data_IF_190387566210
#
_entry.id   IF_190387566210
#
_cell.length_a   1.000
_cell.length_b   1.000
_cell.length_c   1.000
_cell.angle_alpha   90.00
_cell.angle_beta   90.00
_cell.angle_gamma   90.00
#
_symmetry.space_group_name_H-M   'P 1'
#
loop_
_entity.id
_entity.type
_entity.pdbx_description
1 polymer ?
#
# COMPACT_ATOMS: atom_id res chain seq x y z
N UNK A 1 83.81 57.42 6.26
CA UNK A 1 83.31 56.15 6.26
C UNK A 1 82.46 55.25 5.45
N UNK A 2 83.01 54.69 4.50
CA UNK A 2 82.33 53.76 3.73
C UNK A 2 80.95 52.93 3.72
N UNK A 3 80.52 53.16 2.67
CA UNK A 3 79.15 53.15 2.79
C UNK A 3 78.62 51.41 3.48
N UNK A 4 80.14 50.64 2.92
CA UNK A 4 79.62 48.92 2.76
C UNK A 4 80.21 49.00 4.08
N UNK A 5 80.74 49.73 5.36
CA UNK A 5 80.92 49.41 7.04
C UNK A 5 79.46 49.51 7.42
N UNK A 6 78.73 50.51 6.72
CA UNK A 6 77.48 51.03 7.87
C UNK A 6 76.48 49.64 7.65
N UNK A 7 76.07 49.04 6.38
CA UNK A 7 75.91 47.62 6.20
C UNK A 7 75.91 46.98 6.84
N UNK A 8 77.34 46.60 6.99
CA UNK A 8 77.85 45.35 7.76
C UNK A 8 77.26 45.87 9.44
N UNK A 9 77.53 46.97 9.70
CA UNK A 9 77.55 46.81 11.44
C UNK A 9 75.90 46.64 11.51
N UNK A 10 74.81 47.07 10.46
CA UNK A 10 73.17 47.00 10.62
C UNK A 10 73.10 45.53 10.74
N UNK A 11 73.50 44.69 9.93
CA UNK A 11 73.42 43.18 9.73
C UNK A 11 73.90 42.47 11.07
N UNK A 12 75.20 42.93 11.39
CA UNK A 12 75.61 42.26 12.85
C UNK A 12 74.93 42.66 14.04
N UNK A 13 73.87 43.87 14.56
CA UNK A 13 72.96 44.28 14.97
C UNK A 13 71.12 43.81 15.08
N UNK A 14 71.55 43.42 13.85
CA UNK A 14 69.91 42.34 13.37
C UNK A 14 70.45 40.75 13.85
N UNK A 15 71.03 40.55 13.67
CA UNK A 15 71.42 38.98 13.76
C UNK A 15 71.56 38.95 15.38
N UNK A 16 72.35 39.87 15.82
CA UNK A 16 71.76 39.55 17.30
C UNK A 16 70.86 39.72 18.19
N UNK A 17 70.07 40.64 17.96
CA UNK A 17 68.62 40.72 18.14
C UNK A 17 67.60 39.48 17.90
N UNK A 18 68.04 39.25 16.89
CA UNK A 18 67.06 37.45 16.36
C UNK A 18 67.75 36.40 17.43
N UNK A 19 69.48 36.50 17.41
CA UNK A 19 69.87 35.47 18.73
C UNK A 19 69.18 35.50 19.31
N UNK A 20 69.26 37.04 20.13
CA UNK A 20 69.21 36.66 21.62
C UNK A 20 67.28 36.55 21.73
N UNK A 21 66.32 36.99 20.65
CA UNK A 21 64.86 36.39 21.15
C UNK A 21 64.65 35.37 20.97
N UNK A 22 65.55 34.58 20.38
CA UNK A 22 65.57 32.83 19.73
C UNK A 22 66.00 32.49 21.90
N UNK A 23 67.06 33.06 21.82
CA UNK A 23 67.55 32.69 23.35
C UNK A 23 66.49 32.42 24.54
N UNK A 24 65.67 33.48 24.55
CA UNK A 24 65.01 34.04 25.53
C UNK A 24 63.50 32.74 25.59
N UNK A 25 63.56 32.20 24.61
CA UNK A 25 61.79 31.33 24.18
C UNK A 25 62.46 30.03 24.49
N UNK A 26 63.48 29.77 24.52
CA UNK A 26 63.95 28.24 25.10
C UNK A 26 63.54 27.75 26.69
N UNK A 27 62.44 26.45 26.77
CA UNK A 27 61.83 26.24 28.32
C UNK A 27 63.27 26.01 29.09
N UNK A 28 63.11 26.54 30.08
CA UNK A 28 63.83 26.81 31.05
C UNK A 28 63.68 25.57 31.63
N UNK A 29 64.31 24.28 31.74
CA UNK A 29 64.21 23.28 32.66
C UNK A 29 63.99 23.38 33.98
N UNK A 30 63.08 23.54 34.48
CA UNK A 30 62.48 23.36 35.89
C UNK A 30 63.65 21.96 37.22
N UNK A 31 64.58 22.75 37.16
CA UNK A 31 65.35 22.22 38.06
C UNK A 31 64.95 21.92 39.96
N UNK A 32 63.43 21.93 40.04
CA UNK A 32 62.75 21.91 40.64
C UNK A 32 61.74 20.76 40.62
N UNK A 33 61.53 19.84 39.54
CA UNK A 33 61.10 18.99 39.35
C UNK A 33 62.44 17.56 39.37
N UNK A 34 63.58 17.48 39.04
CA UNK A 34 64.21 16.71 39.58
C UNK A 34 65.10 16.63 40.89
N UNK A 35 64.50 17.64 42.19
CA UNK A 35 64.82 17.46 43.53
C UNK A 35 63.43 16.82 43.76
N UNK A 36 62.39 17.23 43.32
CA UNK A 36 61.22 15.85 44.14
C UNK A 36 61.14 14.60 43.61
N UNK A 37 61.57 14.14 42.04
CA UNK A 37 61.73 13.01 41.68
C UNK A 37 62.76 11.91 42.77
N UNK A 38 63.92 12.98 43.35
CA UNK A 38 64.94 12.32 43.91
C UNK A 38 64.03 12.16 45.29
N UNK A 39 63.34 12.76 45.96
CA UNK A 39 62.44 12.12 47.23
C UNK A 39 61.37 11.13 47.26
N UNK A 40 61.44 10.91 45.95
CA UNK A 40 60.13 9.97 45.88
C UNK A 40 60.55 8.72 45.39
N UNK A 41 61.91 8.77 45.42
CA UNK A 41 62.48 7.26 45.22
C UNK A 41 62.61 6.65 46.64
N UNK A 42 62.53 6.57 47.37
CA UNK A 42 63.26 6.14 48.68
C UNK A 42 61.75 5.12 49.46
N UNK A 43 60.56 5.40 48.63
CA UNK A 43 59.55 4.96 49.77
C UNK A 43 58.69 4.08 48.39
N UNK A 44 59.17 3.38 48.06
CA UNK A 44 58.69 2.34 47.04
C UNK A 44 58.00 0.99 48.14
N UNK A 45 57.79 0.44 48.52
CA UNK A 45 57.13 -0.30 48.52
C UNK A 45 56.23 -1.21 47.55
N UNK A 46 57.23 -1.92 46.64
CA UNK A 46 56.76 -2.63 45.46
C UNK A 46 55.31 -3.27 45.61
N UNK A 47 54.42 -2.14 45.71
CA UNK A 47 53.22 -2.47 44.93
C UNK A 47 53.11 -2.52 43.33
N UNK A 48 52.84 -3.38 43.01
CA UNK A 48 52.92 -3.38 41.38
C UNK A 48 51.70 -3.14 41.39
N UNK A 49 51.78 -1.91 40.61
CA UNK A 49 50.72 -0.88 39.59
C UNK A 49 50.15 -1.81 38.63
N UNK A 50 48.81 -2.99 38.88
CA UNK A 50 48.26 -3.28 37.46
C UNK A 50 47.74 -2.30 36.90
N UNK A 51 48.13 -1.66 35.77
CA UNK A 51 47.39 -0.89 34.65
C UNK A 51 46.12 -1.55 34.01
N UNK A 52 44.95 -1.03 34.69
CA UNK A 52 43.59 -1.86 33.90
C UNK A 52 43.07 -0.94 32.98
N UNK A 53 42.57 -1.42 31.96
CA UNK A 53 41.62 -0.71 31.38
C UNK A 53 40.33 -0.64 32.01
N UNK A 54 39.54 0.43 32.79
CA UNK A 54 38.07 0.27 32.81
C UNK A 54 36.89 1.09 31.87
N UNK A 55 36.21 0.05 31.84
CA UNK A 55 35.20 1.22 30.77
C UNK A 55 33.96 1.06 31.95
N UNK A 56 33.36 2.48 31.87
CA UNK A 56 32.01 2.66 32.53
C UNK A 56 31.04 2.18 32.12
N UNK A 57 30.31 1.26 32.23
CA UNK A 57 29.05 0.52 31.83
C UNK A 57 27.90 1.50 31.60
N UNK A 58 27.51 2.08 30.58
CA UNK A 58 26.03 3.03 31.14
C UNK A 58 24.76 1.94 30.84
N UNK A 59 23.92 2.25 31.24
CA UNK A 59 22.86 1.70 30.46
C UNK A 59 22.03 2.40 29.41
N UNK A 60 21.89 1.47 28.25
CA UNK A 60 21.70 2.62 27.11
C UNK A 60 20.29 1.72 26.95
N UNK A 61 19.22 2.32 26.14
CA UNK A 61 18.13 1.67 25.48
C UNK A 61 18.49 1.18 24.64
N UNK A 62 18.50 0.38 24.32
CA UNK A 62 18.80 -0.75 22.84
C UNK A 62 17.23 -0.86 21.89
N UNK A 63 17.32 -0.48 21.11
CA UNK A 63 16.11 -0.30 20.21
C UNK A 63 16.39 -1.54 19.64
N UNK A 64 15.61 -2.75 19.30
CA UNK A 64 15.59 -3.98 18.63
C UNK A 64 14.86 -3.69 17.19
N UNK A 65 15.94 -3.47 16.26
CA UNK A 65 14.61 -3.18 14.89
C UNK A 65 14.69 -4.17 13.85
N UNK A 66 13.65 -4.85 13.39
CA UNK A 66 13.78 -6.33 12.84
C UNK A 66 13.68 -5.33 11.28
N UNK A 67 14.22 -5.35 10.23
CA UNK A 67 14.34 -4.83 9.09
C UNK A 67 13.74 -6.37 7.75
N UNK A 68 12.72 -6.12 7.41
CA UNK A 68 12.69 -6.91 6.20
C UNK A 68 11.56 -6.56 5.14
N UNK A 69 12.10 -7.15 4.01
CA UNK A 69 11.52 -6.67 2.55
C UNK A 69 10.13 -7.15 3.06
N UNK A 70 9.32 -6.31 2.09
CA UNK A 70 7.72 -6.39 1.91
C UNK A 70 7.11 -5.76 0.42
N UNK A 71 5.84 -6.48 0.05
CA UNK A 71 5.22 -5.75 -1.59
C UNK A 71 4.34 -4.95 -0.86
N UNK A 72 4.08 -3.91 -1.86
CA UNK A 72 3.10 -2.95 -1.91
C UNK A 72 1.95 -3.98 -2.60
N UNK A 73 0.67 -3.76 -1.96
CA UNK A 73 -0.52 -4.68 -2.96
C UNK A 73 -1.63 -3.06 -2.78
N UNK A 74 -2.79 -3.39 -4.02
CA UNK A 74 -3.58 -2.56 -3.80
C UNK A 74 -4.58 -3.04 -2.33
N UNK A 75 -5.59 -2.46 -2.53
CA UNK A 75 -6.15 -2.59 -1.25
C UNK A 75 -7.22 -4.13 -2.29
N UNK A 76 -7.95 -3.94 -2.79
CA UNK A 76 -8.86 -5.13 -3.97
C UNK A 76 -8.29 -4.88 -5.24
N UNK A 77 -8.12 -6.11 -5.92
CA UNK A 77 -8.01 -5.82 -7.16
C UNK A 77 -9.02 -7.58 -7.50
N UNK A 78 -9.28 -6.85 -9.02
CA UNK A 78 -9.94 -8.18 -9.41
C UNK A 78 -9.99 -8.43 -11.32
N UNK A 79 -10.29 -9.44 -11.84
CA UNK A 79 -9.91 -9.54 -13.04
C UNK A 79 -11.34 -9.31 -13.42
N UNK A 80 -11.64 -8.41 -14.79
CA UNK A 80 -13.20 -8.40 -14.96
C UNK A 80 -13.57 -9.00 -16.03
N UNK A 81 -14.48 -9.65 -15.66
CA UNK A 81 -14.59 -10.79 -17.19
C UNK A 81 -16.67 -10.51 -16.93
N UNK A 82 -17.13 -11.35 -18.20
CA UNK A 82 -18.94 -11.11 -18.09
C UNK A 82 -19.09 -12.37 -17.57
N UNK A 83 -20.66 -12.51 -16.75
CA UNK A 83 -20.96 -13.31 -16.20
C UNK A 83 -21.76 -14.40 -17.60
N UNK A 84 -21.95 -13.75 -18.51
CA UNK A 84 -22.31 -14.91 -19.98
C UNK A 84 -22.04 -14.78 -20.45
N UNK A 85 -21.70 -15.41 -22.20
CA UNK A 85 -21.18 -15.43 -23.56
C UNK A 85 -21.84 -14.80 -24.52
N UNK A 86 -21.40 -13.73 -24.92
CA UNK A 86 -21.39 -13.07 -26.19
C UNK A 86 -20.49 -12.20 -26.87
N UNK A 87 -21.45 -11.34 -27.71
CA UNK A 87 -19.95 -10.63 -29.17
C UNK A 87 -20.13 -9.40 -28.13
N UNK A 88 -19.41 -8.59 -27.93
CA UNK A 88 -19.06 -7.53 -27.41
C UNK A 88 -19.16 -6.56 -27.87
N UNK A 89 -20.40 -5.45 -27.84
CA UNK A 89 -21.09 -4.46 -28.68
C UNK A 89 -20.47 -2.93 -28.01
N UNK A 90 -19.80 -3.12 -26.70
CA UNK A 90 -19.73 -1.16 -26.56
C UNK A 90 -18.56 -1.93 -25.43
N UNK A 91 -17.69 -0.46 -25.15
CA UNK A 91 -16.25 -0.80 -24.28
C UNK A 91 -16.69 1.10 -24.16
N UNK A 92 -17.10 0.98 -23.00
CA UNK A 92 -17.27 2.56 -22.37
C UNK A 92 -16.27 2.85 -21.35
N UNK A 93 -14.74 2.60 -21.43
CA UNK A 93 -14.08 3.01 -20.47
C UNK A 93 -12.58 3.39 -21.47
N UNK A 94 -11.86 4.19 -20.27
CA UNK A 94 -10.13 4.43 -21.06
C UNK A 94 -9.60 3.52 -19.84
N UNK A 95 -8.64 3.30 -20.79
CA UNK A 95 -7.23 2.74 -20.11
C UNK A 95 -6.62 3.47 -19.37
N UNK A 96 -6.13 2.79 -17.83
CA UNK A 96 -5.81 4.04 -17.20
C UNK A 96 -7.31 4.69 -16.35
N UNK A 97 -7.77 5.12 -16.52
CA UNK A 97 -9.55 5.94 -16.26
C UNK A 97 -9.39 5.18 -14.98
N UNK A 98 -10.26 6.62 -13.80
CA UNK A 98 -10.85 5.99 -12.85
C UNK A 98 -12.37 5.91 -13.09
N UNK A 99 -12.99 4.94 -12.36
CA UNK A 99 -13.79 4.35 -12.85
C UNK A 99 -14.99 4.38 -11.42
N UNK A 100 -16.00 4.28 -11.27
CA UNK A 100 -17.06 4.50 -9.98
C UNK A 100 -17.84 2.85 -9.96
N UNK A 101 -18.16 2.61 -8.62
CA UNK A 101 -18.56 1.12 -8.40
C UNK A 101 -19.92 1.21 -9.29
N UNK A 102 -19.95 0.35 -9.72
CA UNK A 102 -21.78 0.38 -10.35
C UNK A 102 -21.58 0.73 -12.41
N UNK A 103 -20.73 2.09 -12.50
CA UNK A 103 -20.50 2.18 -13.71
C UNK A 103 -19.93 1.20 -14.76
N UNK A 104 -20.89 1.27 -15.54
CA UNK A 104 -21.09 0.67 -16.85
C UNK A 104 -19.65 0.65 -17.90
N UNK A 105 -19.07 -0.55 -17.93
CA UNK A 105 -17.30 -0.30 -18.46
C UNK A 105 -17.52 -1.06 -19.87
N UNK A 106 -18.46 -2.30 -19.61
CA UNK A 106 -18.29 -2.57 -21.26
C UNK A 106 -20.08 -3.68 -21.62
N UNK A 107 -20.36 -3.96 -22.45
CA UNK A 107 -22.00 -4.85 -22.82
C UNK A 107 -21.39 -5.68 -24.22
N UNK A 108 -22.12 -7.19 -24.07
CA UNK A 108 -22.42 -7.80 -24.93
C UNK A 108 -23.80 -7.42 -25.08
N UNK A 109 -23.88 -8.77 -26.38
CA UNK A 109 -24.94 -8.30 -27.56
C UNK A 109 -26.58 -8.57 -26.43
N UNK A 110 -27.00 -8.00 -25.90
CA UNK A 110 -28.41 -8.37 -25.25
C UNK A 110 -29.75 -8.20 -26.45
N UNK A 111 -29.44 -8.12 -27.39
CA UNK A 111 -30.74 -7.25 -28.37
C UNK A 111 -32.03 -9.16 -28.17
N UNK A 112 -31.58 -10.07 -28.47
CA UNK A 112 -32.29 -11.07 -27.82
C UNK A 112 -33.26 -10.83 -26.84
N UNK A 113 -32.45 -10.73 -25.87
CA UNK A 113 -33.05 -10.84 -24.10
C UNK A 113 -33.82 -9.36 -24.04
N UNK A 114 -33.92 -8.55 -24.81
CA UNK A 114 -34.64 -7.17 -24.80
C UNK A 114 -35.62 -7.39 -25.36
N UNK A 115 -35.71 -7.84 -26.63
CA UNK A 115 -36.98 -8.82 -27.82
C UNK A 115 -37.88 -9.36 -26.66
N UNK A 116 -36.89 -10.27 -26.10
CA UNK A 116 -38.03 -11.59 -25.12
C UNK A 116 -38.97 -10.41 -23.98
N UNK A 117 -37.95 -9.41 -23.48
CA UNK A 117 -38.70 -8.52 -22.19
C UNK A 117 -39.65 -8.46 -22.67
N UNK A 118 -39.59 -7.42 -23.90
CA UNK A 118 -40.50 -6.84 -24.94
C UNK A 118 -42.00 -7.74 -24.81
N UNK A 119 -41.89 -8.33 -25.44
CA UNK A 119 -42.96 -9.64 -25.57
C UNK A 119 -43.44 -10.15 -24.19
N UNK A 120 -43.15 -10.13 -23.30
CA UNK A 120 -43.15 -10.79 -21.82
C UNK A 120 -43.97 -9.00 -21.27
N UNK A 121 -43.47 -8.30 -21.05
CA UNK A 121 -44.33 -6.94 -20.92
C UNK A 121 -45.32 -6.66 -21.57
N UNK A 122 -45.46 -7.05 -22.69
CA UNK A 122 -46.80 -6.69 -23.21
C UNK A 122 -47.83 -7.89 -23.06
N UNK A 123 -47.58 -8.92 -22.44
CA UNK A 123 -48.27 -9.73 -22.02
C UNK A 123 -48.57 -9.67 -20.55
N UNK A 124 -47.83 -8.66 -20.03
CA UNK A 124 -48.05 -8.32 -18.39
C UNK A 124 -49.17 -7.28 -18.47
N UNK A 125 -49.39 -6.23 -19.06
CA UNK A 125 -50.59 -5.83 -19.42
C UNK A 125 -51.89 -6.13 -19.69
N UNK A 126 -52.02 -7.45 -20.90
CA UNK A 126 -53.10 -8.32 -20.90
C UNK A 126 -53.48 -9.05 -19.83
N UNK A 127 -52.61 -9.59 -18.77
CA UNK A 127 -52.36 -10.03 -17.46
C UNK A 127 -53.14 -9.58 -15.81
N UNK A 128 -52.56 -8.21 -16.18
CA UNK A 128 -53.10 -7.18 -15.03
C UNK A 128 -54.47 -6.72 -15.54
N UNK A 129 -55.02 -6.93 -16.62
CA UNK A 129 -56.33 -6.43 -17.02
C UNK A 129 -57.31 -7.57 -16.73
N UNK A 130 -57.28 -8.70 -16.93
CA UNK A 130 -57.35 -10.20 -16.68
C UNK A 130 -57.80 -10.36 -15.29
N UNK A 131 -56.28 -10.18 -14.37
CA UNK A 131 -56.84 -9.69 -13.32
C UNK A 131 -57.72 -8.97 -12.19
N UNK A 132 -57.56 -7.71 -12.88
CA UNK A 132 -58.67 -6.28 -12.50
C UNK A 132 -60.31 -7.08 -12.65
N UNK A 133 -60.51 -7.35 -13.88
CA UNK A 133 -61.87 -7.72 -14.61
C UNK A 133 -62.55 -9.07 -13.45
N UNK A 134 -61.28 -9.90 -13.50
CA UNK A 134 -61.42 -11.39 -12.43
C UNK A 134 -62.41 -11.12 -10.75
N UNK A 135 -61.57 -9.82 -10.71
CA UNK A 135 -61.68 -9.56 -9.37
C UNK A 135 -62.93 -8.34 -9.08
N UNK A 136 -63.47 -7.07 -10.03
CA UNK A 136 -63.96 -7.32 -9.97
C UNK A 136 -65.76 -8.30 -10.31
N UNK A 137 -65.38 -9.31 -10.78
CA UNK A 137 -66.86 -10.37 -11.06
C UNK A 137 -66.87 -11.40 -9.77
N UNK A 138 -65.81 -11.47 -8.81
CA UNK A 138 -65.33 -11.98 -7.92
C UNK A 138 -66.33 -11.45 -6.71
N UNK A 139 -66.00 -10.01 -6.80
CA UNK A 139 -67.15 -9.20 -5.61
C UNK A 139 -68.16 -8.81 -5.99
N UNK A 140 -69.12 -9.55 -7.52
CA UNK A 140 -70.34 -9.76 -7.87
C UNK A 140 -70.62 -10.84 -7.29
N UNK A 141 -70.25 -11.91 -7.17
CA UNK A 141 -70.27 -13.38 -7.11
C UNK A 141 -70.37 -14.16 -8.46
N UNK A 142 -70.04 -13.02 -9.52
CA UNK A 142 -70.09 -13.69 -10.66
C UNK A 142 -68.94 -15.00 -11.29
N UNK A 143 -68.07 -15.30 -10.42
CA UNK A 143 -66.87 -16.07 -10.98
C UNK A 143 -66.17 -16.60 -9.29
N UNK A 144 -65.83 -18.11 -9.27
CA UNK A 144 -65.57 -18.37 -8.38
C UNK A 144 -63.90 -18.23 -8.22
N UNK A 145 -63.86 -18.35 -6.56
CA UNK A 145 -62.87 -17.59 -5.85
C UNK A 145 -61.58 -18.72 -6.29
N UNK A 146 -61.64 -19.63 -7.39
CA UNK A 146 -60.45 -20.37 -7.59
C UNK A 146 -60.22 -19.98 -8.87
N UNK A 147 -61.04 -19.63 -9.97
CA UNK A 147 -60.74 -18.68 -11.11
C UNK A 147 -59.90 -17.37 -10.86
N UNK A 148 -60.16 -16.96 -10.15
CA UNK A 148 -59.58 -15.48 -9.65
C UNK A 148 -58.25 -16.06 -9.13
N UNK A 149 -57.93 -17.16 -8.18
CA UNK A 149 -56.41 -17.44 -7.82
C UNK A 149 -55.64 -17.83 -8.98
N UNK A 150 -56.54 -18.29 -9.90
CA UNK A 150 -55.83 -18.89 -11.53
C UNK A 150 -55.20 -17.78 -12.14
N UNK A 151 -55.89 -16.78 -12.20
CA UNK A 151 -55.51 -15.60 -13.25
C UNK A 151 -54.55 -14.71 -12.72
N UNK A 152 -54.47 -14.67 -11.26
CA UNK A 152 -53.21 -14.05 -10.37
C UNK A 152 -51.79 -14.79 -10.11
N UNK A 153 -52.25 -16.05 -10.51
CA UNK A 153 -51.18 -17.10 -10.54
C UNK A 153 -50.76 -17.27 -11.84
N UNK A 154 -51.35 -16.60 -12.67
CA UNK A 154 -50.63 -16.37 -14.02
C UNK A 154 -49.91 -15.17 -14.21
N UNK A 155 -50.18 -14.26 -13.56
CA UNK A 155 -49.98 -13.17 -13.42
C UNK A 155 -48.63 -12.78 -12.91
N UNK A 156 -48.65 -13.66 -11.63
CA UNK A 156 -47.73 -13.66 -10.84
C UNK A 156 -46.53 -14.47 -11.70
N UNK A 157 -46.46 -15.85 -12.10
CA UNK A 157 -45.56 -16.35 -13.06
C UNK A 157 -45.35 -15.62 -14.19
N UNK A 158 -46.21 -14.78 -14.66
CA UNK A 158 -45.67 -13.40 -15.76
C UNK A 158 -44.12 -13.15 -15.22
N UNK A 159 -44.64 -12.23 -13.81
CA UNK A 159 -43.70 -11.32 -13.63
C UNK A 159 -42.78 -11.89 -13.15
N UNK A 160 -42.44 -12.79 -12.31
CA UNK A 160 -41.38 -13.93 -12.24
C UNK A 160 -40.07 -14.30 -13.51
N UNK A 161 -41.43 -14.50 -14.70
CA UNK A 161 -40.44 -14.62 -16.13
C UNK A 161 -39.36 -13.39 -16.33
N UNK A 162 -40.34 -12.01 -15.66
CA UNK A 162 -39.78 -10.74 -16.28
C UNK A 162 -38.99 -10.39 -15.30
N UNK A 163 -38.65 -10.66 -14.18
CA UNK A 163 -37.57 -11.18 -13.24
C UNK A 163 -36.40 -11.58 -13.91
N UNK A 164 -36.50 -12.87 -14.48
CA UNK A 164 -35.74 -13.88 -15.14
C UNK A 164 -34.91 -13.14 -15.97
N UNK A 165 -35.74 -12.34 -16.77
CA UNK A 165 -35.21 -12.00 -17.99
C UNK A 165 -34.32 -10.52 -17.77
N UNK A 166 -34.49 -9.93 -16.85
CA UNK A 166 -33.98 -8.20 -16.66
C UNK A 166 -32.82 -9.08 -15.62
N UNK A 167 -32.81 -10.38 -15.14
CA UNK A 167 -31.34 -10.67 -14.57
C UNK A 167 -30.43 -10.85 -15.35
N UNK A 168 -30.92 -11.90 -16.49
CA UNK A 168 -30.37 -12.45 -17.71
C UNK A 168 -29.80 -11.09 -18.71
N UNK A 169 -30.33 -9.80 -18.67
CA UNK A 169 -30.19 -9.01 -19.31
C UNK A 169 -28.52 -8.27 -18.72
N UNK A 170 -29.33 -8.22 -17.14
CA UNK A 170 -28.20 -7.23 -16.27
C UNK A 170 -26.61 -8.25 -16.45
N UNK A 171 -26.56 -9.52 -16.44
CA UNK A 171 -25.53 -10.27 -16.44
C UNK A 171 -24.56 -9.84 -18.09
N UNK A 172 -25.30 -9.19 -19.16
CA UNK A 172 -24.54 -8.66 -20.15
C UNK A 172 -24.08 -7.86 -20.13
N UNK A 173 -24.06 -6.56 -19.13
CA UNK A 173 -23.77 -5.83 -18.11
C UNK A 173 -22.66 -6.16 -17.77
N UNK A 174 -21.21 -5.79 -17.68
CA UNK A 174 -19.83 -5.41 -17.34
C UNK A 174 -20.10 -4.22 -16.74
N UNK A 175 -19.72 -4.41 -15.23
CA UNK A 175 -20.15 -3.39 -13.86
C UNK A 175 -19.12 -3.34 -13.00
N UNK A 176 -18.54 -1.80 -12.76
CA UNK A 176 -17.41 -1.72 -12.07
C UNK A 176 -17.85 -2.33 -10.38
N UNK A 177 -17.48 -3.33 -9.56
CA UNK A 177 -17.42 -4.18 -8.69
C UNK A 177 -17.44 -3.23 -7.37
N UNK A 178 -16.28 -2.29 -7.64
CA UNK A 178 -15.88 -0.82 -6.75
C UNK A 178 -15.18 0.37 -7.22
N UNK A 179 -14.95 1.39 -6.47
CA UNK A 179 -14.22 2.41 -7.10
C UNK A 179 -12.53 1.98 -7.07
N UNK A 180 -12.10 2.50 -8.27
CA UNK A 180 -10.58 1.99 -8.73
C UNK A 180 -10.05 2.42 -9.81
N UNK A 181 -8.92 2.38 -10.65
CA UNK A 181 -8.44 2.72 -11.95
C UNK A 181 -8.66 1.14 -12.56
N UNK A 182 -9.22 1.48 -14.10
CA UNK A 182 -9.00 -0.12 -14.61
C UNK A 182 -8.00 0.17 -15.55
N UNK A 183 -7.14 -1.22 -15.60
CA UNK A 183 -5.79 -1.23 -16.27
C UNK A 183 -6.24 -1.36 -17.98
N UNK A 184 -4.92 -2.01 -18.83
CA UNK A 184 -5.27 -2.14 -19.99
C UNK A 184 -6.33 -3.21 -20.45
N UNK A 185 -7.01 -3.10 -21.35
CA UNK A 185 -7.86 -4.29 -21.83
C UNK A 185 -7.45 -5.22 -22.64
N UNK A 186 -7.92 -6.56 -22.54
CA UNK A 186 -7.35 -7.29 -23.36
C UNK A 186 -8.59 -7.82 -24.52
N UNK A 187 -9.47 -7.14 -24.82
CA UNK A 187 -10.67 -7.11 -25.79
C UNK A 187 -10.64 -6.13 -26.45
N UNK A 188 -11.56 -6.23 -27.86
CA UNK A 188 -12.06 -5.37 -28.48
C UNK A 188 -13.24 -5.19 -28.69
N UNK A 189 -14.13 -4.17 -29.20
CA UNK A 189 -15.60 -3.99 -29.79
C UNK A 189 -15.74 -5.25 -30.78
N UNK A 190 -16.79 -6.38 -30.91
CA UNK A 190 -16.63 -7.41 -32.23
C UNK A 190 -16.00 -8.84 -31.51
N UNK A 191 -15.18 -8.65 -30.21
CA UNK A 191 -14.47 -9.93 -29.97
C UNK A 191 -16.13 -10.28 -29.08
N UNK A 192 -15.85 -12.04 -29.09
CA UNK A 192 -16.96 -13.03 -28.79
C UNK A 192 -15.93 -13.23 -27.05
N UNK A 193 -16.62 -12.64 -26.53
CA UNK A 193 -16.62 -13.05 -24.72
C UNK A 193 -17.61 -14.04 -24.19
N UNK A 194 -16.42 -14.72 -23.00
CA UNK A 194 -17.13 -15.91 -22.02
C UNK A 194 -16.38 -15.28 -20.69
N UNK A 195 -17.09 -16.20 -19.64
CA UNK A 195 -16.99 -15.85 -18.21
C UNK A 195 -15.70 -16.35 -17.58
N UNK A 196 -14.34 -16.86 -18.94
CA UNK A 196 -13.16 -17.02 -18.89
C UNK A 196 -12.34 -16.18 -19.39
N UNK A 197 -13.19 -15.24 -20.18
CA UNK A 197 -12.64 -14.22 -21.17
C UNK A 197 -12.38 -12.79 -19.71
N UNK A 198 -10.69 -12.62 -19.89
CA UNK A 198 -10.65 -11.44 -18.86
C UNK A 198 -10.96 -10.03 -20.13
N UNK A 199 -11.54 -8.73 -19.50
CA UNK A 199 -11.93 -7.94 -20.09
C UNK A 199 -10.78 -6.58 -19.63
N UNK A 200 -10.52 -6.60 -18.72
CA UNK A 200 -9.85 -6.01 -17.73
C UNK A 200 -9.50 -5.91 -16.77
N UNK A 201 -8.19 -5.38 -15.85
CA UNK A 201 -8.04 -5.57 -14.58
C UNK A 201 -8.63 -4.25 -13.91
N UNK A 202 -9.22 -4.59 -12.61
CA UNK A 202 -9.64 -3.07 -11.91
C UNK A 202 -9.10 -3.18 -10.47
N UNK A 203 -8.49 -1.90 -10.35
CA UNK A 203 -7.27 -2.09 -9.01
C UNK A 203 -7.77 -0.61 -8.22
N UNK A 204 -8.39 -1.00 -6.92
CA UNK A 204 -8.44 -0.44 -6.24
C UNK A 204 -7.05 -0.03 -5.13
N UNK A 205 -6.33 1.20 -5.35
CA UNK A 205 -5.12 1.65 -5.13
C UNK A 205 -5.09 2.42 -4.06
N UNK A 206 -6.32 2.75 -3.10
CA UNK A 206 -6.45 3.47 -1.98
C UNK A 206 -7.61 3.10 -1.32
N UNK A 207 -7.14 2.81 0.07
CA UNK A 207 -5.69 2.80 0.98
C UNK A 207 -4.70 1.59 0.38
N UNK A 208 -3.12 1.71 0.47
CA UNK A 208 -2.49 0.81 0.26
C UNK A 208 -2.24 -0.18 0.99
N UNK A 209 -1.89 -1.37 0.71
CA UNK A 209 -1.20 -2.91 1.87
C UNK A 209 -0.20 -2.88 1.55
N UNK A 210 0.46 -3.26 2.61
CA UNK A 210 1.76 -3.94 3.10
C UNK A 210 1.85 -5.04 3.33
N UNK A 211 2.76 -6.05 2.34
CA UNK A 211 2.98 -7.72 2.90
C UNK A 211 4.00 -7.41 3.25
N UNK A 212 4.29 -8.58 3.98
CA UNK A 212 5.96 -8.45 4.84
C UNK A 212 5.84 -10.11 5.49
N UNK A 213 6.55 -11.02 5.16
CA UNK A 213 6.61 -12.04 5.86
C UNK A 213 8.04 -11.80 6.98
N UNK A 214 7.23 -12.52 8.11
CA UNK A 214 8.18 -12.50 9.39
C UNK A 214 8.91 -14.08 9.94
N UNK A 215 10.25 -14.12 9.90
CA UNK A 215 10.80 -15.36 11.01
C UNK A 215 9.53 -15.46 11.82
N UNK A 216 9.80 -16.80 12.19
CA UNK A 216 9.29 -17.67 12.90
C UNK A 216 9.83 -16.94 14.73
N UNK A 217 10.64 -16.66 15.41
CA UNK A 217 11.76 -16.17 16.28
C UNK A 217 10.93 -14.87 16.74
N UNK A 218 10.66 -14.01 15.73
CA UNK A 218 9.63 -12.97 15.95
C UNK A 218 8.52 -12.53 15.70
N UNK A 219 7.43 -13.72 15.54
CA UNK A 219 5.95 -13.92 14.94
C UNK A 219 4.82 -13.54 16.44
N UNK A 220 5.54 -13.86 17.80
CA UNK A 220 4.83 -13.24 19.02
C UNK A 220 5.31 -12.07 19.56
N UNK A 221 6.38 -11.23 18.80
CA UNK A 221 6.18 -9.98 18.77
C UNK A 221 5.22 -8.89 17.72
N UNK A 222 5.00 -9.61 16.67
CA UNK A 222 3.88 -8.80 15.72
C UNK A 222 2.53 -9.44 15.82
N UNK A 223 1.92 -8.42 16.62
CA UNK A 223 0.61 -8.23 17.03
C UNK A 223 -0.41 -7.29 16.30
N UNK A 224 -1.82 -7.65 16.05
CA UNK A 224 -2.65 -7.12 15.51
C UNK A 224 -2.57 -5.35 16.29
N UNK A 225 -2.57 -4.66 15.19
CA UNK A 225 -2.63 -3.00 15.69
C UNK A 225 -1.37 -2.50 16.36
N UNK A 226 -0.08 -3.49 16.17
CA UNK A 226 1.39 -2.74 16.03
C UNK A 226 1.85 -2.01 14.85
N UNK A 227 2.46 -0.97 15.18
CA UNK A 227 3.03 0.28 14.32
C UNK A 227 4.15 -0.51 13.33
N UNK A 228 4.04 -0.33 12.42
CA UNK A 228 5.35 -0.97 11.62
C UNK A 228 5.62 0.67 10.82
N UNK A 229 7.09 0.63 10.77
CA UNK A 229 7.70 1.74 9.59
C UNK A 229 8.08 1.03 8.47
N UNK A 230 7.72 1.68 7.06
CA UNK A 230 8.49 1.53 6.37
C UNK A 230 9.21 2.36 5.08
N UNK A 231 9.80 1.85 4.66
CA UNK A 231 10.40 3.39 3.41
C UNK A 231 10.15 2.18 1.59
N UNK A 232 10.06 3.47 0.96
CA UNK A 232 10.16 2.26 -0.45
C UNK A 232 11.71 2.70 -1.03
N UNK A 233 12.45 1.60 -2.11
CA UNK A 233 13.09 1.67 -2.56
C UNK A 233 13.73 2.95 -3.54
N UNK A 234 14.50 4.13 -3.22
CA UNK A 234 14.89 5.04 -4.05
C UNK A 234 14.35 6.67 -3.30
N UNK A 235 13.35 6.45 -2.07
CA UNK A 235 12.71 7.11 -1.64
C UNK A 235 13.63 7.60 0.10
N UNK A 236 13.83 8.67 0.35
CA UNK A 236 13.92 8.96 1.78
C UNK A 236 13.05 8.97 3.04
N UNK A 237 11.90 8.89 2.61
CA UNK A 237 10.66 8.86 3.34
C UNK A 237 10.30 7.71 4.00
N UNK A 238 9.79 8.07 4.90
CA UNK A 238 9.15 6.77 5.81
C UNK A 238 8.04 7.13 5.87
N UNK A 239 7.25 5.94 5.49
CA UNK A 239 5.70 5.82 6.15
C UNK A 239 5.50 4.85 7.34
N UNK A 240 4.28 4.74 7.80
CA UNK A 240 3.23 4.82 8.64
C UNK A 240 2.37 3.37 8.44
N UNK A 241 2.59 2.47 9.06
CA UNK A 241 1.42 1.40 9.16
C UNK A 241 1.22 0.94 10.13
N UNK A 242 -0.08 0.02 10.10
CA UNK A 242 -0.56 -0.47 11.60
C UNK A 242 -1.03 -2.48 10.95
N UNK A 243 -0.48 -2.67 11.70
CA UNK A 243 -0.86 -4.59 11.14
C UNK A 243 -1.89 -4.93 11.59
N UNK A 244 -3.08 -5.20 10.56
CA UNK A 244 -4.50 -5.22 10.77
C UNK A 244 -5.06 -6.80 10.10
N UNK A 245 -4.02 -7.89 10.21
CA UNK A 245 -4.12 -8.88 9.40
C UNK A 245 -3.03 -9.74 9.64
N UNK A 246 -2.88 -11.18 10.19
CA UNK A 246 -1.57 -11.73 10.32
C UNK A 246 -2.01 -13.38 10.18
N UNK A 247 -1.30 -13.93 8.83
CA UNK A 247 -1.78 -15.00 8.31
C UNK A 247 -0.79 -15.87 8.91
N UNK A 248 -1.34 -16.88 9.30
CA UNK A 248 -0.94 -17.95 10.19
C UNK A 248 0.11 -19.16 9.79
N UNK A 249 -0.10 -19.21 8.43
CA UNK A 249 0.42 -20.15 7.60
C UNK A 249 2.27 -20.29 8.11
N UNK A 250 2.45 -21.69 8.88
CA UNK A 250 4.30 -21.83 8.74
C UNK A 250 4.25 -21.72 7.28
N UNK A 251 5.47 -21.31 6.63
CA UNK A 251 6.12 -21.81 5.81
C UNK A 251 6.49 -23.00 5.97
N UNK A 252 6.32 -24.22 5.41
CA UNK A 252 7.01 -25.80 5.70
C UNK A 252 8.28 -25.09 4.49
N UNK A 253 9.09 -25.06 4.84
CA UNK A 253 10.33 -25.01 4.03
C UNK A 253 10.83 -26.94 4.18
#
# INVERSE_FOLDING_TARGET
MNKKVKWGIIIFIGAGLIGGGIYSQLPKENKELAAADKVMSTNRNNKRILNVNAKIIKPQLLKDEIKISGSLLPDEEVDLSFETSGKIIEINFEEGSQVKKGQLLAKVNDRPLQAQLQRLVAQLKLAEDRVFRQNALLERDAVSKEAYEQVKTELATLNADIDLIEANIAQTELRAPFDGVIGLRQVSVGTYASPTTIVAKLTKISPLKVEFSVPERYANDVKIGAGVNFGLEGKLETFHAKVYARDSRMAQN
#
